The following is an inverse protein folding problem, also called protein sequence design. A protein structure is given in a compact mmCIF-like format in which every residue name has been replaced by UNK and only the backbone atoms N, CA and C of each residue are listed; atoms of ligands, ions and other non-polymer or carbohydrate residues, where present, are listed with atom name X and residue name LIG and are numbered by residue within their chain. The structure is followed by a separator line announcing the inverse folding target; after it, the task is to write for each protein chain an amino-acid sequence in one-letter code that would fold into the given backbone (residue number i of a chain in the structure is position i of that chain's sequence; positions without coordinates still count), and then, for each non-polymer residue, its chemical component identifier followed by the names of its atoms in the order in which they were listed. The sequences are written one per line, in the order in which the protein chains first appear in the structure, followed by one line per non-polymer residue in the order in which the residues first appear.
data_IF_348385003362
#
_entry.id   IF_348385003362
#
_cell.length_a   1.000
_cell.length_b   1.000
_cell.length_c   1.000
_cell.angle_alpha   90.00
_cell.angle_beta   90.00
_cell.angle_gamma   90.00
#
_symmetry.space_group_name_H-M   'P 1'
#
loop_
_entity.id
_entity.type
_entity.pdbx_description
1 polymer ?
#
# COMPACT_ATOMS: atom_id res chain seq x y z
N UNK A 1 9.31 48.92 -17.37
CA UNK A 1 9.04 48.01 -16.20
C UNK A 1 8.64 46.67 -16.60
N UNK A 2 9.43 45.55 -16.85
CA UNK A 2 9.24 43.94 -17.64
C UNK A 2 8.48 43.31 -16.57
N UNK A 3 7.81 42.96 -16.66
CA UNK A 3 6.76 41.70 -15.85
C UNK A 3 7.32 39.99 -16.75
N UNK A 4 7.96 39.37 -16.55
CA UNK A 4 8.26 38.06 -16.51
C UNK A 4 6.97 37.22 -16.19
N UNK A 5 6.31 36.86 -16.92
CA UNK A 5 5.46 35.75 -16.68
C UNK A 5 6.17 34.35 -16.55
N UNK A 6 6.65 33.95 -15.24
CA UNK A 6 7.52 32.95 -15.15
C UNK A 6 6.36 31.95 -15.07
N UNK A 7 7.00 31.09 -16.70
CA UNK A 7 5.87 29.56 -16.13
C UNK A 7 6.53 28.75 -15.82
N UNK A 8 5.83 27.81 -14.53
CA UNK A 8 6.48 27.04 -13.06
C UNK A 8 6.87 25.97 -14.32
N UNK A 9 7.43 25.92 -15.62
CA UNK A 9 7.53 24.30 -15.44
C UNK A 9 7.52 23.44 -14.72
N UNK A 10 6.96 22.50 -14.13
CA UNK A 10 7.25 21.08 -13.16
C UNK A 10 8.19 20.55 -13.86
N UNK A 11 8.97 20.43 -12.54
CA UNK A 11 10.24 19.67 -12.92
C UNK A 11 9.68 17.90 -13.16
N UNK A 12 10.09 17.26 -14.20
CA UNK A 12 9.42 15.81 -14.22
C UNK A 12 10.08 15.47 -13.01
N UNK A 13 11.47 15.42 -12.77
CA UNK A 13 12.68 14.90 -12.37
C UNK A 13 12.84 15.41 -10.59
N UNK A 14 11.63 16.12 -10.11
CA UNK A 14 11.67 16.28 -8.89
C UNK A 14 11.62 15.23 -8.16
N UNK A 15 12.87 14.88 -7.06
CA UNK A 15 12.31 13.66 -6.01
C UNK A 15 11.06 14.10 -5.53
N UNK A 16 10.59 12.64 -5.57
CA UNK A 16 8.71 13.20 -5.53
C UNK A 16 9.07 12.91 -4.09
N UNK A 17 8.29 13.61 -3.25
CA UNK A 17 8.11 13.99 -2.00
C UNK A 17 8.59 12.34 -1.20
N UNK A 18 9.34 12.17 -0.17
CA UNK A 18 9.31 10.95 0.61
C UNK A 18 8.13 10.38 1.12
N UNK A 19 7.43 9.52 0.20
CA UNK A 19 6.11 9.16 0.56
C UNK A 19 6.18 8.43 1.98
N UNK A 20 5.57 8.94 2.99
CA UNK A 20 5.67 8.39 4.34
C UNK A 20 5.22 6.93 4.14
N UNK A 21 6.09 6.20 4.70
CA UNK A 21 6.05 4.52 4.69
C UNK A 21 5.45 4.22 5.81
N UNK A 22 4.21 3.82 5.85
CA UNK A 22 3.05 2.97 7.09
C UNK A 22 3.71 1.43 6.82
N UNK A 23 4.28 1.23 8.04
CA UNK A 23 4.57 -0.73 8.43
C UNK A 23 3.48 -0.78 9.20
N UNK A 24 2.51 -1.77 8.69
CA UNK A 24 1.52 -2.10 9.66
C UNK A 24 1.88 -4.19 9.82
N UNK A 25 1.18 -4.16 11.39
CA UNK A 25 1.39 -5.71 11.66
C UNK A 25 0.83 -6.29 10.69
N UNK A 26 1.31 -7.61 10.84
CA UNK A 26 0.73 -8.34 9.33
C UNK A 26 -0.37 -9.45 9.59
N UNK A 27 -1.28 -9.46 10.63
CA UNK A 27 -2.71 -9.95 10.85
C UNK A 27 -3.51 -8.49 10.31
N UNK A 28 -3.19 -7.63 10.79
CA UNK A 28 -3.95 -6.17 10.48
C UNK A 28 -3.76 -6.21 9.00
N UNK A 29 -2.33 -5.69 8.16
CA UNK A 29 -2.09 -5.67 7.23
C UNK A 29 -2.85 -6.64 6.00
N UNK A 30 -2.64 -8.02 6.53
CA UNK A 30 -3.48 -9.11 5.38
C UNK A 30 -4.44 -8.58 5.52
N UNK A 31 -5.42 -8.54 6.84
CA UNK A 31 -7.11 -8.43 7.10
C UNK A 31 -7.48 -7.26 5.95
N UNK A 32 -7.11 -6.33 6.61
CA UNK A 32 -7.14 -5.00 5.21
C UNK A 32 -7.26 -4.96 4.16
N UNK A 33 -6.00 -5.81 3.70
CA UNK A 33 -5.74 -6.29 2.27
C UNK A 33 -7.24 -6.79 1.94
N UNK A 34 -7.12 -8.08 2.36
CA UNK A 34 -8.19 -8.84 2.42
C UNK A 34 -9.53 -8.49 1.44
N UNK A 35 -9.93 -7.25 2.71
CA UNK A 35 -11.01 -6.09 2.53
C UNK A 35 -11.06 -5.42 1.55
N UNK A 36 -9.84 -5.24 0.65
CA UNK A 36 -9.37 -4.45 -0.15
C UNK A 36 -9.63 -5.71 -1.61
N UNK A 37 -9.63 -6.81 -1.13
CA UNK A 37 -9.47 -8.14 -2.27
C UNK A 37 -10.96 -8.40 -2.82
N UNK A 38 -11.53 -8.81 -1.22
CA UNK A 38 -13.21 -9.35 -1.60
C UNK A 38 -13.97 -7.96 -2.16
N UNK A 39 -13.58 -7.01 -2.38
CA UNK A 39 -14.22 -5.53 -3.07
C UNK A 39 -14.09 -5.87 -4.46
N UNK A 40 -12.67 -5.53 -4.67
CA UNK A 40 -12.03 -5.06 -5.93
C UNK A 40 -11.76 -6.53 -6.84
N UNK A 41 -12.23 -7.98 -6.42
CA UNK A 41 -12.58 -9.29 -7.15
C UNK A 41 -11.25 -9.68 -7.19
N UNK A 42 -9.99 -8.81 -7.45
CA UNK A 42 -8.93 -9.59 -7.79
C UNK A 42 -7.92 -8.76 -6.91
N UNK A 43 -6.10 -9.21 -7.35
CA UNK A 43 -5.08 -8.27 -6.54
C UNK A 43 -4.69 -7.08 -7.75
N UNK A 44 -5.26 -7.57 -9.05
CA UNK A 44 -5.11 -6.55 -9.90
C UNK A 44 -6.36 -5.44 -9.74
N UNK A 45 -7.37 -5.60 -9.77
CA UNK A 45 -8.08 -5.03 -9.49
C UNK A 45 -7.89 -3.70 -7.85
N UNK A 46 -7.73 -4.35 -6.89
CA UNK A 46 -6.95 -4.06 -6.22
C UNK A 46 -6.01 -2.73 -6.33
N UNK A 47 -4.92 -2.97 -6.88
CA UNK A 47 -3.82 -2.30 -7.34
C UNK A 47 -4.21 -1.21 -8.21
N UNK A 48 -5.72 -1.12 -9.38
CA UNK A 48 -6.17 -0.09 -10.47
C UNK A 48 -6.75 1.20 -8.79
N UNK A 49 -7.91 0.41 -7.87
CA UNK A 49 -8.13 1.25 -7.06
C UNK A 49 -7.25 2.08 -6.39
N UNK A 50 -6.05 1.64 -6.11
CA UNK A 50 -5.39 2.28 -4.90
C UNK A 50 -3.77 3.48 -6.42
N UNK A 51 -4.52 3.20 -7.47
CA UNK A 51 -3.62 3.75 -8.24
C UNK A 51 -2.39 3.12 -8.45
N UNK A 52 -1.91 2.06 -8.63
CA UNK A 52 -1.05 1.55 -8.64
C UNK A 52 -1.42 1.12 -10.69
N UNK A 53 -0.03 1.94 -11.34
CA UNK A 53 -0.18 1.47 -12.87
C UNK A 53 0.98 0.64 -13.11
N UNK A 54 1.20 -0.56 -14.06
CA UNK A 54 2.28 -1.46 -13.59
C UNK A 54 3.51 -0.53 -14.83
N UNK A 55 3.60 0.37 -16.16
CA UNK A 55 3.94 1.03 -16.24
C UNK A 55 4.85 2.29 -15.86
N UNK A 56 4.20 3.06 -14.46
CA UNK A 56 4.40 3.64 -13.46
C UNK A 56 5.13 3.69 -12.74
N UNK A 57 4.57 2.52 -11.62
CA UNK A 57 5.07 2.05 -10.64
C UNK A 57 5.97 0.44 -10.01
N UNK A 58 7.09 0.39 -11.42
CA UNK A 58 7.70 -0.79 -11.40
C UNK A 58 7.59 -1.59 -9.92
N UNK A 59 7.62 -2.49 -9.59
CA UNK A 59 7.87 -3.06 -8.00
C UNK A 59 7.57 -2.83 -6.83
N UNK A 60 6.64 -1.82 -7.07
CA UNK A 60 5.13 -1.32 -6.28
C UNK A 60 4.03 -2.49 -6.82
N UNK A 61 3.24 -2.98 -5.56
CA UNK A 61 2.51 -3.99 -5.78
C UNK A 61 1.59 -4.24 -4.29
N UNK A 62 0.46 -4.34 -4.51
CA UNK A 62 -0.54 -4.43 -3.29
C UNK A 62 0.36 -6.18 -2.77
N UNK A 63 0.85 -7.01 -3.73
CA UNK A 63 1.69 -8.19 -3.92
C UNK A 63 2.55 -7.95 -2.72
N UNK A 64 3.42 -7.19 -2.57
CA UNK A 64 4.56 -6.95 -2.07
C UNK A 64 4.61 -6.13 -0.83
N UNK A 65 3.68 -5.38 -0.64
CA UNK A 65 2.68 -5.25 0.66
C UNK A 65 1.97 -5.97 1.19
N UNK A 66 1.32 -7.14 0.83
CA UNK A 66 0.32 -8.41 0.70
C UNK A 66 1.79 -9.18 1.85
N UNK A 67 2.52 -9.61 1.44
CA UNK A 67 3.72 -10.11 1.70
C UNK A 67 4.96 -9.68 2.92
N UNK A 68 4.34 -8.52 2.76
CA UNK A 68 5.28 -7.97 4.28
C UNK A 68 6.89 -7.36 3.71
N UNK A 69 7.00 -7.21 2.38
CA UNK A 69 7.94 -7.26 1.61
C UNK A 69 8.47 -5.32 1.50
N UNK A 70 6.92 -4.65 1.73
CA UNK A 70 7.21 -3.12 1.42
C UNK A 70 6.00 -2.87 2.35
N UNK A 71 6.44 -1.16 2.61
CA UNK A 71 5.27 -0.54 3.47
C UNK A 71 4.27 -0.05 2.42
N UNK A 72 2.91 0.33 2.88
CA UNK A 72 2.31 1.10 2.34
C UNK A 72 2.72 2.78 2.68
N UNK A 73 2.74 3.21 0.73
CA UNK A 73 2.97 4.81 0.99
C UNK A 73 1.62 5.29 1.19
N UNK A 74 1.71 6.38 2.71
CA UNK A 74 0.42 7.10 3.13
C UNK A 74 -0.79 7.22 2.07
N UNK A 75 -0.58 7.74 0.88
CA UNK A 75 -1.67 8.04 0.23
C UNK A 75 -2.00 7.00 -0.10
N UNK A 76 -1.66 5.34 -0.39
CA UNK A 76 -2.17 4.77 -0.81
C UNK A 76 -2.98 3.87 0.61
N UNK A 77 -2.47 4.20 1.84
CA UNK A 77 -3.18 3.58 2.74
C UNK A 77 -4.32 4.28 2.99
N UNK A 78 -4.01 5.52 2.57
CA UNK A 78 -5.54 6.33 2.76
C UNK A 78 -6.32 6.20 1.85
N UNK A 79 -6.15 5.83 0.55
CA UNK A 79 -6.71 5.28 -0.40
C UNK A 79 -7.84 3.88 -0.02
N UNK A 80 -6.87 3.07 0.26
CA UNK A 80 -7.51 1.76 0.79
C UNK A 80 -8.72 2.18 1.86
N UNK A 81 -8.26 3.09 2.75
CA UNK A 81 -9.10 3.15 3.73
C UNK A 81 -10.52 3.43 3.55
N UNK A 82 -10.54 4.77 2.51
CA UNK A 82 -11.49 5.36 1.57
C UNK A 82 -12.22 4.19 1.07
N UNK A 83 -11.59 3.10 0.54
CA UNK A 83 -11.80 2.92 -0.83
C UNK A 83 -12.88 1.28 0.40
N UNK A 84 -12.05 0.74 1.08
CA UNK A 84 -13.09 0.10 1.99
C UNK A 84 -13.71 0.64 3.14
N UNK A 85 -14.00 1.70 3.61
CA UNK A 85 -14.84 2.66 4.47
C UNK A 85 -14.53 2.14 5.57
N UNK A 86 -13.01 1.74 5.80
CA UNK A 86 -12.52 1.74 7.23
C UNK A 86 -11.43 2.84 7.64
N UNK A 87 -11.94 3.60 8.99
CA UNK A 87 -11.29 4.90 9.71
C UNK A 87 -10.06 4.67 9.71
N UNK A 88 -9.21 6.16 8.85
CA UNK A 88 -7.80 5.83 8.39
C UNK A 88 -6.83 5.85 10.33
N UNK A 89 -7.35 6.45 11.14
CA UNK A 89 -7.27 7.06 12.50
C UNK A 89 -6.81 5.49 12.73
N UNK A 90 -7.71 4.69 13.07
CA UNK A 90 -7.54 3.37 13.65
C UNK A 90 -6.36 2.40 13.00
N UNK A 91 -6.46 2.32 11.89
CA UNK A 91 -5.39 1.98 10.52
C UNK A 91 -4.06 1.97 11.50
N UNK A 92 -4.09 3.72 11.53
CA UNK A 92 -2.40 3.98 11.70
C UNK A 92 -2.16 3.44 13.66
N UNK A 93 -2.96 3.41 14.23
CA UNK A 93 -2.76 2.65 15.65
C UNK A 93 -2.36 1.04 15.54
N UNK A 94 -2.66 0.73 14.21
CA UNK A 94 -1.87 -0.96 13.96
C UNK A 94 -0.16 -0.88 13.24
N UNK A 95 -0.02 0.23 13.19
CA UNK A 95 1.63 0.92 13.14
C UNK A 95 2.55 0.17 13.54
N UNK A 96 3.76 -0.41 12.94
CA UNK A 96 4.99 -1.41 13.47
C UNK A 96 6.16 -0.91 12.67
N UNK A 97 6.92 -1.36 13.43
CA UNK A 97 8.42 -1.16 13.52
C UNK A 97 8.98 -2.34 12.07
N UNK A 98 9.61 -2.57 10.87
CA UNK A 98 9.04 -3.28 10.00
C UNK A 98 10.26 -4.65 10.32
N UNK A 99 11.31 -4.69 11.19
CA UNK A 99 11.69 -6.21 12.03
C UNK A 99 11.08 -6.54 12.42
N UNK A 100 10.03 -6.21 12.68
CA UNK A 100 8.22 -6.88 13.48
C UNK A 100 7.37 -7.91 12.42
N UNK A 101 8.12 -7.81 11.28
CA UNK A 101 7.28 -8.16 10.44
C UNK A 101 8.31 -9.40 9.92
N UNK A 102 7.56 -10.74 9.94
CA UNK A 102 8.63 -12.17 9.36
C UNK A 102 7.85 -12.85 8.29
N UNK A 103 8.76 -13.81 7.82
CA UNK A 103 7.80 -14.46 7.01
C UNK A 103 6.86 -15.38 7.59
N UNK A 104 6.98 -15.62 8.72
CA UNK A 104 6.24 -17.31 9.64
C UNK A 104 4.80 -15.97 9.98
N UNK A 105 4.67 -14.76 10.85
CA UNK A 105 3.84 -14.26 11.31
C UNK A 105 3.26 -13.39 10.11
N UNK A 106 3.60 -13.39 8.80
CA UNK A 106 2.78 -12.73 7.33
C UNK A 106 2.14 -14.26 6.97
N UNK A 107 2.65 -15.98 6.89
CA UNK A 107 2.37 -16.72 6.75
C UNK A 107 1.15 -17.51 7.20
N UNK A 108 1.29 -16.76 8.73
CA UNK A 108 0.06 -17.35 9.78
C UNK A 108 -1.12 -16.24 9.32
N UNK A 109 -0.88 -15.22 9.07
CA UNK A 109 -1.87 -14.54 8.80
C UNK A 109 -2.29 -14.67 7.32
N UNK A 110 -1.93 -15.19 6.20
CA UNK A 110 -2.49 -15.29 5.02
C UNK A 110 -2.89 -16.66 5.36
N UNK A 111 -2.85 -17.66 6.43
CA UNK A 111 -3.22 -19.05 6.48
C UNK A 111 -4.87 -18.26 6.97
N UNK A 112 -4.72 -16.95 7.95
CA UNK A 112 -5.61 -17.32 8.59
C UNK A 112 -6.75 -16.98 7.97
N UNK A 113 -6.48 -15.86 6.98
CA UNK A 113 -7.69 -14.85 6.20
C UNK A 113 -8.08 -15.62 5.19
N UNK A 114 -7.26 -16.87 4.96
CA UNK A 114 -7.76 -17.56 3.84
C UNK A 114 -7.19 -17.38 2.28
N UNK A 115 -5.75 -16.44 2.49
CA UNK A 115 -5.06 -16.07 1.31
C UNK A 115 -4.07 -16.97 1.31
N UNK A 116 -3.59 -18.33 1.47
CA UNK A 116 -3.02 -19.28 1.13
C UNK A 116 -1.97 -19.58 -0.42
N UNK A 117 -2.87 -18.76 -1.12
CA UNK A 117 -2.31 -19.26 -2.53
C UNK A 117 -1.17 -18.14 -2.98
N UNK A 118 -1.06 -17.13 -2.04
CA UNK A 118 -0.31 -15.76 -1.76
C UNK A 118 0.87 -16.55 -1.20
N UNK A 119 1.28 -17.57 -0.17
CA UNK A 119 2.14 -17.93 0.38
C UNK A 119 3.70 -18.54 -0.44
N UNK A 120 4.74 -17.77 0.09
CA UNK A 120 6.11 -18.02 -0.62
C UNK A 120 6.34 -18.89 -1.13
N UNK A 121 6.62 -19.94 -1.91
CA UNK A 121 6.94 -21.30 -2.32
C UNK A 121 8.46 -21.47 -1.29
#
# INVERSE_FOLDING_TARGET
MVTELGTLRRNPFAPKEETTKIWLNSSFRVMLINKGLEKAGSLNGLGRELGYRSRVHPGWSVLQILLGNQAFPAERLKRLAEYIGYPYEEILEHQTHPKRITPENTRDALMRYNLWCYVPK
#
